data_IF_456547801318
#
_entry.id   IF_456547801318
#
_cell.length_a   1.000
_cell.length_b   1.000
_cell.length_c   1.000
_cell.angle_alpha   90.00
_cell.angle_beta   90.00
_cell.angle_gamma   90.00
#
_symmetry.space_group_name_H-M   'P 1'
#
loop_
_entity.id
_entity.type
_entity.pdbx_description
1 polymer ?
#
# COMPACT_ATOMS: atom_id res chain seq x y z
N UNK A 1 -18.86 6.47 0.20
CA UNK A 1 -19.35 5.15 1.04
C UNK A 1 -20.16 5.88 2.15
N UNK A 2 -21.11 4.94 2.72
CA UNK A 2 -22.13 5.21 3.85
C UNK A 2 -21.42 5.28 5.06
N UNK A 3 -21.83 6.30 5.78
CA UNK A 3 -20.74 6.25 7.21
C UNK A 3 -20.46 4.81 8.01
N UNK A 4 -21.59 4.13 8.26
CA UNK A 4 -21.68 2.59 8.48
C UNK A 4 -20.12 1.71 8.12
N UNK A 5 -20.51 2.01 6.53
CA UNK A 5 -19.39 1.17 6.08
C UNK A 5 -17.66 1.63 5.93
N UNK A 6 -17.98 3.12 6.02
CA UNK A 6 -16.40 3.46 6.69
C UNK A 6 -15.80 2.93 8.11
N UNK A 7 -17.41 3.10 8.63
CA UNK A 7 -16.72 2.96 10.37
C UNK A 7 -16.53 1.00 10.51
N UNK A 8 -17.04 -0.06 9.46
CA UNK A 8 -17.01 -1.02 9.76
C UNK A 8 -14.96 -1.24 8.96
N UNK A 9 -15.18 -0.48 8.07
CA UNK A 9 -13.62 -0.64 7.30
C UNK A 9 -12.68 -0.19 8.40
N UNK A 10 -13.07 0.70 9.20
CA UNK A 10 -12.22 1.57 10.44
C UNK A 10 -11.71 0.31 11.75
N UNK A 11 -12.53 -0.55 11.54
CA UNK A 11 -12.35 -1.55 12.36
C UNK A 11 -12.25 -3.02 12.28
N UNK A 12 -12.16 -3.11 10.43
CA UNK A 12 -11.95 -4.12 9.50
C UNK A 12 -10.44 -4.83 10.34
N UNK A 13 -9.84 -3.92 9.83
CA UNK A 13 -8.38 -3.91 10.28
C UNK A 13 -7.89 -4.65 11.45
N UNK A 14 -8.78 -4.24 12.64
CA UNK A 14 -8.19 -4.92 14.28
C UNK A 14 -7.90 -5.88 14.32
N UNK A 15 -9.48 -7.00 13.56
CA UNK A 15 -9.53 -8.17 13.77
C UNK A 15 -8.66 -8.81 13.67
N UNK A 16 -7.91 -8.87 12.10
CA UNK A 16 -6.86 -9.19 11.63
C UNK A 16 -5.61 -9.40 12.31
N UNK A 17 -5.13 -8.46 12.92
CA UNK A 17 -4.13 -8.03 13.56
C UNK A 17 -3.79 -8.44 15.04
N UNK A 18 -5.30 -8.37 15.57
CA UNK A 18 -5.06 -9.02 16.87
C UNK A 18 -5.06 -10.30 17.25
N UNK A 19 -5.42 -11.09 15.62
CA UNK A 19 -5.93 -12.61 15.46
C UNK A 19 -4.32 -13.35 14.58
N UNK A 20 -3.31 -12.27 13.68
CA UNK A 20 -2.59 -13.03 12.97
C UNK A 20 -1.18 -12.45 13.05
N UNK A 21 -1.43 -11.19 13.78
CA UNK A 21 -0.14 -11.01 14.08
C UNK A 21 1.15 -11.56 14.15
N UNK A 22 1.04 -12.24 15.18
CA UNK A 22 2.06 -13.48 15.80
C UNK A 22 2.70 -14.19 14.43
N UNK A 23 1.56 -14.88 14.07
CA UNK A 23 1.59 -15.70 13.04
C UNK A 23 2.56 -15.37 11.92
N UNK A 24 2.40 -13.85 11.64
CA UNK A 24 2.72 -13.42 10.19
C UNK A 24 4.46 -12.58 10.71
N UNK A 25 4.75 -12.72 12.20
CA UNK A 25 5.76 -12.30 12.84
C UNK A 25 6.46 -13.43 12.87
N UNK A 26 6.07 -14.63 13.16
CA UNK A 26 7.28 -15.73 13.64
C UNK A 26 7.27 -16.64 11.20
N UNK A 27 6.78 -16.41 10.42
CA UNK A 27 6.75 -16.62 9.41
C UNK A 27 7.61 -15.42 8.94
N UNK A 28 7.93 -14.07 8.99
CA UNK A 28 9.24 -12.82 9.15
C UNK A 28 8.65 -12.34 8.28
N UNK A 29 7.25 -11.85 8.39
CA UNK A 29 6.91 -10.79 8.14
C UNK A 29 6.64 -9.24 8.31
N UNK A 30 7.50 -8.39 7.86
CA UNK A 30 7.41 -7.14 8.12
C UNK A 30 6.10 -6.46 8.16
N UNK A 31 5.40 -5.61 8.72
CA UNK A 31 4.20 -5.07 8.34
C UNK A 31 4.76 -3.10 8.34
N UNK A 32 3.84 -2.81 7.35
CA UNK A 32 4.03 -1.26 7.24
C UNK A 32 2.93 -0.64 7.06
N UNK A 33 2.13 0.46 7.60
CA UNK A 33 1.10 1.18 7.43
C UNK A 33 1.27 2.40 6.80
N UNK A 34 0.63 2.84 5.61
CA UNK A 34 0.37 3.84 5.23
C UNK A 34 -0.89 4.78 4.99
N UNK A 35 -0.96 6.09 5.01
CA UNK A 35 -1.94 6.66 4.74
C UNK A 35 -1.83 7.75 5.75
N UNK A 36 -3.48 8.35 5.63
CA UNK A 36 -3.22 9.42 7.09
C UNK A 36 -4.06 9.06 7.97
N UNK A 37 -3.15 8.06 8.74
CA UNK A 37 -3.40 7.59 10.00
C UNK A 37 -3.78 8.44 11.20
N UNK A 38 -2.99 9.72 11.27
CA UNK A 38 -3.75 10.67 12.23
C UNK A 38 -5.23 10.99 12.16
N UNK A 39 -5.75 10.96 11.25
CA UNK A 39 -6.89 11.02 11.33
C UNK A 39 -8.00 10.26 12.31
N UNK A 40 -8.58 11.52 12.84
CA UNK A 40 -9.55 11.68 13.92
C UNK A 40 -10.60 10.38 13.45
N UNK A 41 -10.87 10.04 12.31
CA UNK A 41 -12.03 9.23 12.57
C UNK A 41 -11.01 7.66 12.76
N UNK A 42 -10.27 7.70 12.29
CA UNK A 42 -9.01 6.02 13.11
C UNK A 42 -9.10 6.25 14.67
N UNK A 43 -9.85 4.97 15.44
CA UNK A 43 -9.83 4.93 16.56
C UNK A 43 -8.17 4.88 17.41
N UNK A 44 -8.11 5.55 17.98
CA UNK A 44 -7.17 5.37 18.93
C UNK A 44 -6.13 4.16 19.23
N UNK A 45 -7.29 2.96 19.37
CA UNK A 45 -7.22 1.42 20.02
C UNK A 45 -6.73 0.96 18.73
N UNK A 46 -6.53 1.33 17.17
CA UNK A 46 -6.01 0.75 15.89
C UNK A 46 -4.83 1.32 15.76
N UNK A 47 -4.24 3.03 15.98
CA UNK A 47 -3.61 3.62 15.70
C UNK A 47 -2.65 3.03 16.86
N UNK A 48 -2.59 2.83 17.85
CA UNK A 48 -1.43 2.11 18.91
C UNK A 48 -1.57 0.48 18.17
N UNK A 49 -2.56 -0.43 17.36
CA UNK A 49 -2.31 -1.90 17.72
C UNK A 49 -1.50 -1.67 15.90
N UNK A 50 -1.65 -0.77 15.57
CA UNK A 50 -0.60 -0.95 14.26
C UNK A 50 0.48 -0.41 14.58
N UNK A 51 0.84 0.71 15.11
CA UNK A 51 2.58 1.17 15.63
C UNK A 51 3.03 -0.52 16.40
N UNK A 52 1.99 -0.86 17.56
CA UNK A 52 2.62 -2.47 17.66
C UNK A 52 3.20 -3.32 17.04
N UNK A 53 2.47 -3.44 16.09
CA UNK A 53 2.58 -4.52 15.04
C UNK A 53 3.76 -4.25 14.24
N UNK A 54 3.78 -3.00 14.04
CA UNK A 54 4.86 -2.72 13.27
C UNK A 54 6.42 -2.97 14.07
N UNK A 55 6.22 -2.23 15.19
CA UNK A 55 7.54 -2.10 16.21
C UNK A 55 7.68 -3.82 16.09
N UNK A 56 6.60 -4.89 16.74
CA UNK A 56 6.81 -6.53 16.81
C UNK A 56 7.54 -6.65 15.59
N UNK A 57 7.12 -5.89 14.30
CA UNK A 57 7.85 -6.82 13.39
C UNK A 57 9.35 -6.19 12.11
N UNK A 58 9.44 -5.08 13.01
CA UNK A 58 10.72 -3.94 12.20
C UNK A 58 12.29 -4.79 11.90
N UNK A 59 12.44 -5.95 12.68
CA UNK A 59 13.17 -6.88 12.10
C UNK A 59 13.47 -7.79 11.66
N UNK A 60 12.00 -8.21 10.79
CA UNK A 60 11.90 -9.32 10.03
C UNK A 60 12.58 -9.02 8.38
N UNK A 61 12.26 -9.90 7.77
CA UNK A 61 13.06 -9.45 6.33
C UNK A 61 12.78 -10.22 5.31
N UNK A 62 11.56 -11.10 5.36
CA UNK A 62 11.39 -11.80 4.35
C UNK A 62 10.43 -11.79 3.60
N UNK A 63 9.28 -10.56 4.03
CA UNK A 63 8.26 -9.77 2.91
C UNK A 63 8.08 -8.62 4.13
N UNK A 64 8.12 -7.67 3.07
CA UNK A 64 7.37 -6.77 3.51
C UNK A 64 6.02 -6.52 2.52
N UNK A 65 4.59 -6.51 3.89
CA UNK A 65 3.39 -6.17 3.87
C UNK A 65 2.76 -4.99 4.17
N UNK A 66 2.52 -4.26 3.08
CA UNK A 66 1.92 -2.51 3.45
C UNK A 66 0.20 -2.58 3.34
N UNK A 67 0.08 -2.29 4.52
CA UNK A 67 -1.16 -1.75 4.16
C UNK A 67 -1.30 -0.12 3.63
N UNK A 68 -1.93 0.01 2.72
CA UNK A 68 -2.45 1.54 2.44
C UNK A 68 -4.24 1.78 3.73
N UNK A 69 -4.10 2.60 4.54
CA UNK A 69 -5.01 2.57 5.27
C UNK A 69 -5.22 4.08 5.54
N UNK A 70 -6.79 4.29 4.86
CA UNK A 70 -6.88 5.84 4.54
C UNK A 70 -6.37 6.94 3.79
N UNK A 71 -5.85 5.71 2.69
CA UNK A 71 -4.90 6.64 1.42
C UNK A 71 -5.22 6.98 0.46
N UNK A 72 -4.80 8.13 0.01
CA UNK A 72 -5.14 8.78 -1.18
C UNK A 72 -3.10 9.25 -1.72
N UNK A 73 -3.05 8.65 -2.84
CA UNK A 73 -1.67 9.40 -3.82
C UNK A 73 -1.78 10.84 -4.14
N UNK A 74 -3.01 11.47 -4.54
CA UNK A 74 -3.10 13.48 -4.64
C UNK A 74 -2.54 13.97 -2.94
N UNK A 75 -3.16 13.24 -1.98
CA UNK A 75 -2.58 14.18 -0.86
C UNK A 75 -1.12 13.29 -0.04
N UNK A 76 -0.38 12.05 -0.75
CA UNK A 76 0.66 11.98 -0.79
C UNK A 76 1.55 12.82 -1.50
N UNK A 77 1.55 13.21 -2.75
CA UNK A 77 2.09 13.76 -3.20
C UNK A 77 2.38 15.28 -2.53
N UNK A 78 1.25 15.71 -2.49
CA UNK A 78 0.60 17.26 -1.62
C UNK A 78 1.64 17.18 -0.50
N UNK A 79 1.52 16.29 0.64
CA UNK A 79 2.45 16.16 1.60
C UNK A 79 3.88 16.22 1.35
N UNK A 80 3.92 15.58 0.46
CA UNK A 80 5.60 15.28 0.26
C UNK A 80 6.35 16.69 -0.38
N UNK A 81 5.92 17.28 -1.19
CA UNK A 81 5.56 18.76 -1.67
C UNK A 81 5.80 19.67 -0.64
N UNK A 82 4.97 19.32 0.33
CA UNK A 82 4.79 20.52 1.16
C UNK A 82 5.77 19.94 2.22
N UNK A 83 6.35 19.17 2.37
CA UNK A 83 7.30 18.84 3.35
C UNK A 83 8.48 19.09 2.32
N UNK A 84 9.11 18.88 1.44
CA UNK A 84 10.34 19.63 0.64
C UNK A 84 10.39 21.14 0.80
N UNK A 85 9.53 21.62 0.22
CA UNK A 85 8.96 23.09 0.75
C UNK A 85 9.68 23.89 1.86
N UNK A 86 9.01 23.35 2.90
CA UNK A 86 9.39 23.71 4.49
C UNK A 86 10.80 23.64 4.66
N UNK A 87 11.75 22.46 3.75
CA UNK A 87 13.23 22.13 4.02
C UNK A 87 14.06 23.08 3.58
N UNK A 88 13.76 24.12 2.96
CA UNK A 88 14.42 24.72 2.11
C UNK A 88 15.58 23.77 0.77
N UNK A 89 14.65 22.79 0.42
CA UNK A 89 16.08 22.50 -0.15
C UNK A 89 15.64 23.09 -1.58
N UNK A 90 17.49 23.32 -1.65
CA UNK A 90 17.59 24.07 -3.00
C UNK A 90 17.59 23.33 -4.28
N UNK A 91 17.74 22.22 -4.44
CA UNK A 91 17.43 21.24 -5.24
C UNK A 91 16.66 20.14 -5.48
N UNK A 92 15.38 20.44 -6.17
CA UNK A 92 14.03 19.41 -6.14
C UNK A 92 14.66 18.69 -7.30
N UNK A 93 14.66 17.50 -7.20
CA UNK A 93 15.01 16.44 -7.87
C UNK A 93 14.10 15.34 -7.65
N UNK A 94 14.00 13.96 -8.40
CA UNK A 94 12.79 13.02 -8.54
C UNK A 94 13.52 12.12 -7.21
N UNK A 95 14.68 12.28 -6.93
CA UNK A 95 15.07 11.58 -5.51
C UNK A 95 14.47 12.14 -4.11
N UNK A 96 14.54 13.30 -4.25
CA UNK A 96 14.42 14.25 -3.01
C UNK A 96 13.26 14.20 -2.93
N UNK A 97 12.67 14.16 -3.77
CA UNK A 97 10.84 14.33 -3.75
C UNK A 97 10.35 12.61 -3.23
N UNK A 98 11.25 11.64 -3.97
CA UNK A 98 10.92 10.16 -3.45
C UNK A 98 11.05 9.85 -1.71
N UNK A 99 12.16 10.55 -1.55
CA UNK A 99 12.52 10.86 -0.08
C UNK A 99 11.76 11.06 0.76
N UNK A 100 10.46 11.94 0.38
CA UNK A 100 9.92 12.63 1.26
C UNK A 100 7.95 11.62 1.10
N UNK A 101 8.09 10.71 0.14
CA UNK A 101 6.92 9.88 0.19
C UNK A 101 6.66 9.03 1.35
N UNK A 102 5.75 8.52 1.86
CA UNK A 102 5.30 8.05 2.73
C UNK A 102 5.69 6.36 3.35
N UNK A 103 6.48 5.76 1.93
CA UNK A 103 7.50 4.85 1.91
C UNK A 103 8.33 4.52 1.07
N UNK A 104 9.53 5.61 1.19
CA UNK A 104 10.48 5.67 0.24
C UNK A 104 11.48 4.69 0.12
N UNK A 105 11.61 3.95 0.78
CA UNK A 105 12.54 2.80 0.81
C UNK A 105 11.98 1.36 -0.11
N UNK A 106 10.22 1.26 -0.49
CA UNK A 106 9.93 0.19 -0.70
C UNK A 106 10.15 0.92 -2.76
N UNK A 107 10.31 -0.15 -2.90
CA UNK A 107 10.22 -0.24 -4.53
C UNK A 107 9.06 0.28 -5.35
N UNK A 108 9.18 0.91 -6.55
CA UNK A 108 7.75 0.95 -7.31
C UNK A 108 7.09 -1.01 -7.85
N UNK A 109 5.58 -0.65 -7.78
CA UNK A 109 5.43 -1.91 -8.08
C UNK A 109 5.28 -2.42 -9.32
N UNK A 110 5.43 -4.02 -9.40
CA UNK A 110 5.77 -4.38 -10.77
C UNK A 110 4.39 -5.01 -11.39
N UNK A 111 3.76 -5.24 -10.33
CA UNK A 111 2.11 -5.56 -11.10
C UNK A 111 0.94 -5.03 -9.74
N UNK A 112 0.56 -4.28 -10.47
CA UNK A 112 -1.15 -3.95 -9.34
C UNK A 112 -2.21 -4.94 -10.47
N UNK A 113 -2.80 -5.76 -9.28
CA UNK A 113 -3.85 -6.17 -9.07
C UNK A 113 -5.07 -5.71 -9.24
N UNK A 114 -6.20 -5.55 -9.78
CA UNK A 114 -7.33 -5.00 -9.29
C UNK A 114 -8.64 -5.79 -9.51
N UNK A 115 -8.99 -6.21 -8.60
CA UNK A 115 -10.36 -6.90 -7.99
C UNK A 115 -11.62 -6.43 -9.03
N UNK A 116 -12.86 -7.11 -8.90
CA UNK A 116 -14.28 -6.77 -8.97
C UNK A 116 -14.60 -5.82 -10.06
N UNK A 117 -14.12 -6.12 -11.37
CA UNK A 117 -14.35 -5.72 -12.53
C UNK A 117 -13.58 -3.95 -12.82
N UNK A 118 -13.12 -3.43 -11.89
CA UNK A 118 -12.90 -2.10 -11.88
C UNK A 118 -11.31 -1.99 -12.89
N UNK A 119 -11.52 -1.18 -13.91
CA UNK A 119 -10.46 -0.80 -14.72
C UNK A 119 -10.27 0.80 -14.60
N UNK A 120 -9.72 1.00 -12.93
CA UNK A 120 -9.15 2.44 -12.89
C UNK A 120 -8.10 1.91 -11.45
N UNK A 121 -7.17 2.70 -11.41
CA UNK A 121 -6.55 3.00 -9.65
C UNK A 121 -6.85 4.00 -9.12
N UNK A 122 -8.43 4.45 -9.00
CA UNK A 122 -8.78 5.53 -8.10
C UNK A 122 -7.93 5.93 -7.16
N UNK A 123 -6.34 6.86 -7.34
CA UNK A 123 -5.86 7.79 -6.59
C UNK A 123 -5.63 6.73 -5.63
N UNK A 124 -4.45 5.46 -6.39
CA UNK A 124 -4.13 4.55 -5.43
C UNK A 124 -2.34 4.51 -6.60
N UNK A 125 -1.51 4.97 -5.73
CA UNK A 125 0.13 5.13 -5.55
C UNK A 125 0.25 5.28 -6.88
N UNK A 126 -0.21 6.53 -7.40
CA UNK A 126 -0.36 7.51 -8.49
C UNK A 126 1.33 7.80 -9.08
N UNK A 127 2.34 8.11 -8.81
CA UNK A 127 3.78 8.37 -8.51
C UNK A 127 4.08 6.91 -9.08
N UNK A 128 4.30 6.29 -7.91
CA UNK A 128 5.06 4.80 -7.82
C UNK A 128 4.22 3.43 -8.99
N UNK A 129 2.74 3.64 -9.55
CA UNK A 129 2.47 3.01 -10.83
C UNK A 129 3.08 3.41 -12.30
N UNK A 130 3.76 4.58 -12.70
CA UNK A 130 4.37 4.99 -13.71
C UNK A 130 4.79 3.72 -14.29
N UNK A 131 5.16 2.70 -14.04
CA UNK A 131 6.02 1.51 -15.17
C UNK A 131 5.30 0.63 -14.71
N UNK A 132 3.93 -0.10 -13.56
CA UNK A 132 3.87 -0.92 -13.34
C UNK A 132 2.36 -1.72 -14.41
N UNK A 133 2.90 -2.37 -14.30
CA UNK A 133 1.51 -3.79 -14.87
C UNK A 133 0.70 -3.93 -14.81
N UNK A 134 -0.86 -3.08 -15.21
CA UNK A 134 -2.07 -3.61 -14.71
C UNK A 134 -2.42 -4.70 -15.07
N UNK A 135 -3.27 -5.34 -14.28
CA UNK A 135 -4.12 -6.59 -14.43
C UNK A 135 -5.46 -6.12 -13.75
N UNK A 136 -6.65 -6.15 -14.00
CA UNK A 136 -8.39 -5.99 -14.06
C UNK A 136 -8.74 -7.57 -14.37
N UNK A 137 -8.87 -8.37 -12.45
CA UNK A 137 -9.65 -9.18 -13.00
C UNK A 137 -11.20 -9.03 -12.42
N UNK A 138 -12.35 -9.97 -12.75
CA UNK A 138 -13.94 -9.67 -12.79
C UNK A 138 -13.96 -10.43 -11.14
N UNK A 139 -13.12 -11.39 -10.47
CA UNK A 139 -13.04 -11.41 -9.63
C UNK A 139 -13.22 -10.58 -8.32
N UNK A 140 -14.11 -10.71 -7.02
CA UNK A 140 -14.72 -9.92 -5.89
C UNK A 140 -13.64 -10.17 -4.90
N UNK A 141 -13.20 -9.04 -4.04
CA UNK A 141 -11.88 -9.52 -3.68
C UNK A 141 -12.16 -10.53 -2.04
N UNK A 142 -13.04 -10.95 -1.53
CA UNK A 142 -13.77 -12.13 -0.52
C UNK A 142 -13.60 -13.48 -1.77
N UNK A 143 -13.31 -13.42 -2.87
CA UNK A 143 -13.15 -14.96 -3.18
C UNK A 143 -12.14 -14.90 -4.50
N UNK A 144 -11.28 -13.99 -3.93
CA UNK A 144 -9.71 -13.70 -4.87
C UNK A 144 -9.05 -14.56 -3.61
N UNK A 145 -8.60 -15.81 -4.63
CA UNK A 145 -8.17 -16.71 -3.93
C UNK A 145 -6.31 -17.26 -4.37
N UNK A 146 -5.73 -17.76 -3.35
CA UNK A 146 -4.23 -18.29 -4.40
C UNK A 146 -4.27 -18.58 -5.68
N UNK A 147 -5.16 -19.49 -5.92
CA UNK A 147 -4.99 -19.65 -7.29
C UNK A 147 -5.44 -18.70 -8.62
N UNK A 148 -6.33 -17.46 -8.06
CA UNK A 148 -6.29 -16.50 -8.94
C UNK A 148 -5.01 -15.70 -8.95
N UNK A 149 -4.49 -15.49 -7.73
CA UNK A 149 -3.00 -15.20 -7.37
C UNK A 149 -2.26 -15.47 -8.33
N UNK A 150 -1.54 -17.20 -7.90
CA UNK A 150 -0.99 -17.92 -9.19
C UNK A 150 -0.84 -17.17 -10.39
N UNK A 151 -2.03 -17.78 -11.14
CA UNK A 151 -2.84 -16.70 -12.64
C UNK A 151 -2.34 -16.14 -12.48
N UNK A 152 -2.17 -14.82 -11.99
CA UNK A 152 -1.80 -13.37 -12.23
C UNK A 152 -0.29 -13.66 -12.44
N UNK A 153 0.38 -13.92 -11.73
CA UNK A 153 1.86 -13.84 -11.35
C UNK A 153 2.03 -14.87 -12.60
N UNK A 154 1.55 -15.79 -13.22
CA UNK A 154 2.33 -16.51 -13.96
C UNK A 154 2.22 -15.46 -15.58
N UNK A 155 0.47 -14.86 -15.14
CA UNK A 155 0.36 -13.60 -17.04
C UNK A 155 1.90 -13.04 -17.03
N UNK A 156 1.75 -11.95 -15.69
CA UNK A 156 2.82 -10.75 -15.42
C UNK A 156 4.34 -11.40 -15.96
N UNK A 157 4.75 -12.86 -15.96
CA UNK A 157 5.92 -13.22 -15.69
C UNK A 157 5.64 -13.74 -17.50
N UNK A 158 5.10 -14.19 -18.09
CA UNK A 158 4.84 -14.01 -19.53
C UNK A 158 4.79 -12.91 -20.27
N UNK A 159 4.45 -11.98 -19.69
CA UNK A 159 4.32 -10.48 -20.70
C UNK A 159 5.75 -10.19 -20.79
N UNK A 160 5.92 -9.41 -22.64
CA UNK A 160 6.96 -8.71 -22.71
C UNK A 160 7.03 -7.42 -22.02
N UNK A 161 8.03 -7.12 -21.52
CA UNK A 161 7.69 -5.44 -21.26
C UNK A 161 9.08 -4.87 -21.80
N UNK A 162 8.43 -3.76 -22.41
CA UNK A 162 9.40 -2.71 -23.03
C UNK A 162 9.80 -1.52 -22.12
N UNK A 163 10.50 -1.67 -21.25
CA UNK A 163 10.80 0.00 -20.63
C UNK A 163 11.64 1.08 -21.35
N UNK A 164 10.79 1.51 -22.71
CA UNK A 164 10.78 2.55 -23.66
C UNK A 164 11.84 2.40 -24.80
N UNK A 165 12.47 1.19 -24.77
CA UNK A 165 13.57 1.11 -26.01
C UNK A 165 12.68 -0.21 -26.58
N UNK A 166 12.29 1.05 -28.01
CA UNK A 166 12.05 0.29 -29.16
C UNK A 166 12.98 -0.31 -30.09
#
# INVERSE_FOLDING_TARGET
RSEDEVDFLMFFNRDILIRRREEFNDKGVRFHFIGDLEDNRIPDENKFLMNETEQLTKNNKKLNLVFAFNYGSRKEIHDAYTKLNKNSIDQLDEESFRANLLLPEMPDPDLLIRTAGEKRVSNFLLYQLSYTELMFVDTLWPDFDEKELDSAVDEFQNRVRKYGNA
#
